data_IF_175898503271
#
_entry.id   IF_175898503271
#
_cell.length_a   1.000
_cell.length_b   1.000
_cell.length_c   1.000
_cell.angle_alpha   90.00
_cell.angle_beta   90.00
_cell.angle_gamma   90.00
#
_symmetry.space_group_name_H-M   'P 1'
#
loop_
_entity.id
_entity.type
_entity.pdbx_description
1 polymer ?
#
# COMPACT_ATOMS: atom_id res chain seq x y z
N UNK A 1 13.45 -14.49 16.25
CA UNK A 1 12.47 -13.82 15.72
C UNK A 1 12.61 -12.48 15.74
N UNK A 2 13.26 -11.69 15.35
CA UNK A 2 13.38 -10.01 15.54
C UNK A 2 12.51 -9.57 15.28
N UNK A 3 11.68 -8.36 16.01
CA UNK A 3 10.59 -7.73 15.71
C UNK A 3 11.04 -6.63 15.00
N UNK A 4 10.39 -6.21 13.80
CA UNK A 4 10.68 -5.67 12.80
C UNK A 4 10.53 -3.62 14.13
N UNK A 5 11.68 -3.00 13.71
CA UNK A 5 11.68 -1.78 14.67
C UNK A 5 11.34 -0.22 13.94
N UNK A 6 10.41 -1.12 12.91
CA UNK A 6 10.21 -0.07 11.94
C UNK A 6 8.97 0.15 12.02
N UNK A 7 8.65 1.61 12.96
CA UNK A 7 7.44 2.19 12.98
C UNK A 7 6.01 1.94 11.52
N UNK A 8 4.70 2.29 12.65
CA UNK A 8 4.13 1.58 11.22
C UNK A 8 3.98 3.04 10.01
N UNK A 9 4.88 4.62 10.71
CA UNK A 9 4.66 5.64 9.48
C UNK A 9 5.69 5.35 8.62
N UNK A 10 6.99 4.91 9.28
CA UNK A 10 8.19 4.73 8.24
C UNK A 10 7.80 3.57 7.46
N UNK A 11 7.11 2.66 7.94
CA UNK A 11 6.66 1.67 6.87
C UNK A 11 5.72 1.83 5.43
N UNK A 12 4.64 2.89 6.24
CA UNK A 12 3.97 3.65 5.08
C UNK A 12 4.87 4.46 4.13
N UNK A 13 5.44 5.06 4.88
CA UNK A 13 6.35 6.64 3.73
C UNK A 13 7.66 4.95 2.92
N UNK A 14 7.89 3.89 3.70
CA UNK A 14 8.82 2.94 2.81
C UNK A 14 8.05 2.23 1.67
N UNK A 15 6.17 2.31 1.91
CA UNK A 15 5.82 1.43 0.97
C UNK A 15 5.27 2.90 -0.37
N UNK A 16 5.43 3.98 -0.05
CA UNK A 16 4.96 5.06 -1.14
C UNK A 16 6.39 5.24 -1.64
N UNK A 17 7.44 5.43 -0.96
CA UNK A 17 8.57 5.85 -1.69
C UNK A 17 9.62 3.96 -2.67
N UNK A 18 8.68 3.05 -2.58
CA UNK A 18 8.90 1.59 -3.16
C UNK A 18 8.36 2.14 -4.69
N UNK A 19 7.92 2.58 -5.14
CA UNK A 19 7.48 3.19 -6.19
C UNK A 19 8.11 4.03 -7.23
N UNK A 20 8.93 5.15 -6.63
CA UNK A 20 9.73 6.04 -7.43
C UNK A 20 11.27 5.26 -7.05
N UNK A 21 11.61 4.26 -6.37
CA UNK A 21 12.73 3.19 -6.00
C UNK A 21 12.61 2.59 -6.78
N UNK A 22 11.61 1.99 -7.50
CA UNK A 22 11.64 0.65 -8.31
C UNK A 22 12.50 1.12 -9.51
N UNK A 23 12.53 2.22 -10.09
CA UNK A 23 12.92 3.20 -11.16
C UNK A 23 14.49 3.62 -10.59
N UNK A 24 15.19 3.65 -9.37
CA UNK A 24 16.36 4.23 -9.11
C UNK A 24 17.25 3.21 -9.09
N UNK A 25 18.51 3.87 -9.15
CA UNK A 25 19.66 3.07 -8.81
C UNK A 25 19.67 1.92 -7.83
N UNK A 26 20.59 0.91 -7.80
CA UNK A 26 20.34 -0.61 -6.97
C UNK A 26 20.96 0.31 -5.49
N UNK A 27 22.31 1.12 -5.57
CA UNK A 27 22.44 1.73 -4.31
C UNK A 27 21.94 2.14 -3.90
N UNK A 28 20.54 3.52 -4.32
CA UNK A 28 19.94 3.40 -3.52
C UNK A 28 18.59 2.85 -2.83
N UNK A 29 17.78 1.90 -3.59
CA UNK A 29 16.95 0.67 -3.20
C UNK A 29 17.25 -0.27 -2.31
N UNK A 30 18.95 0.23 -2.18
CA UNK A 30 19.50 -0.40 -0.75
C UNK A 30 19.78 0.18 0.78
N UNK A 31 20.26 1.87 0.64
CA UNK A 31 20.31 2.64 0.97
C UNK A 31 19.10 3.22 1.79
N UNK A 32 17.85 3.24 1.37
CA UNK A 32 16.86 4.04 1.60
C UNK A 32 15.90 3.11 2.59
N UNK A 33 16.24 1.94 2.61
CA UNK A 33 15.51 1.12 3.57
C UNK A 33 16.56 0.73 5.23
N UNK A 34 18.11 0.58 4.87
CA UNK A 34 18.97 1.13 5.93
C UNK A 34 18.99 2.56 6.72
N UNK A 35 18.42 3.62 5.97
CA UNK A 35 18.18 4.77 6.49
C UNK A 35 16.98 5.25 7.35
N UNK A 36 15.38 4.25 6.56
CA UNK A 36 14.22 4.93 7.09
C UNK A 36 13.96 3.95 7.60
N UNK A 37 14.42 2.84 7.84
CA UNK A 37 13.64 1.66 8.52
C UNK A 37 14.46 1.09 9.55
N UNK A 38 16.01 1.32 9.41
CA UNK A 38 17.30 1.06 10.54
C UNK A 38 17.22 -0.45 10.31
N UNK A 39 16.99 -1.00 9.06
CA UNK A 39 17.14 -2.26 8.49
C UNK A 39 18.13 -2.65 8.25
N UNK A 40 19.45 -4.01 8.45
CA UNK A 40 20.24 -4.19 7.81
C UNK A 40 19.62 -4.91 6.41
N UNK A 41 20.15 -4.34 5.23
CA UNK A 41 20.17 -4.86 4.00
C UNK A 41 21.24 -4.75 2.93
N UNK A 42 21.79 -6.08 2.54
CA UNK A 42 22.87 -6.39 2.08
C UNK A 42 22.47 -7.11 0.87
N UNK A 43 23.35 -6.40 0.10
CA UNK A 43 23.08 -6.86 -1.59
C UNK A 43 23.94 -8.60 -2.07
N UNK A 44 23.86 -9.20 -2.40
CA UNK A 44 24.66 -10.29 -3.06
C UNK A 44 23.66 -11.37 -4.48
N UNK A 45 25.64 -11.15 -5.18
CA UNK A 45 25.50 -11.27 -6.46
C UNK A 45 23.82 -10.65 -7.24
N UNK A 46 24.14 -8.95 -7.58
CA UNK A 46 23.31 -8.32 -8.11
C UNK A 46 23.25 -8.70 -9.37
N UNK A 47 22.44 -9.12 -10.17
CA UNK A 47 22.29 -9.65 -11.44
C UNK A 47 21.13 -9.09 -12.13
N UNK A 48 20.82 -8.37 -13.50
CA UNK A 48 19.82 -7.83 -14.58
C UNK A 48 18.33 -8.22 -14.23
N UNK A 49 18.43 -9.72 -14.37
CA UNK A 49 16.86 -10.16 -14.15
C UNK A 49 16.76 -10.11 -12.70
N UNK A 50 17.56 -9.80 -11.72
CA UNK A 50 17.33 -9.85 -9.92
C UNK A 50 16.78 -8.41 -10.33
N UNK A 51 17.11 -7.41 -10.50
CA UNK A 51 16.75 -6.27 -10.62
C UNK A 51 15.69 -5.71 -11.23
N UNK A 52 15.28 -6.55 -12.42
CA UNK A 52 14.13 -6.38 -12.83
C UNK A 52 12.69 -6.65 -12.32
N UNK A 53 12.74 -8.01 -11.85
CA UNK A 53 11.91 -9.30 -10.82
C UNK A 53 11.96 -8.03 -9.82
N UNK A 54 13.03 -7.25 -9.07
CA UNK A 54 12.10 -6.29 -8.27
C UNK A 54 11.79 -5.35 -8.37
N UNK A 55 12.30 -4.76 -9.71
CA UNK A 55 11.71 -3.29 -9.84
C UNK A 55 9.88 -3.36 -10.32
N UNK A 56 9.62 -4.46 -11.13
CA UNK A 56 8.48 -5.06 -11.48
C UNK A 56 7.68 -4.86 -10.08
N UNK A 57 8.26 -5.91 -9.46
CA UNK A 57 6.85 -6.61 -8.02
C UNK A 57 6.97 -4.67 -7.19
N UNK A 58 8.01 -4.12 -7.14
CA UNK A 58 8.42 -3.06 -5.98
C UNK A 58 7.08 -2.01 -6.51
N UNK A 59 7.71 -1.41 -8.13
CA UNK A 59 6.55 -0.82 -8.58
C UNK A 59 5.24 -1.23 -8.76
N UNK A 60 4.88 -2.56 -8.88
CA UNK A 60 3.44 -2.69 -9.58
C UNK A 60 2.56 -2.96 -7.82
N UNK A 61 3.44 -3.22 -6.87
CA UNK A 61 3.02 -2.83 -4.61
C UNK A 61 3.07 -1.46 -4.39
N UNK A 62 3.94 -0.66 -5.00
CA UNK A 62 4.30 0.78 -4.78
C UNK A 62 3.15 1.68 -5.72
N UNK A 63 2.65 1.39 -6.77
CA UNK A 63 1.36 1.93 -7.29
C UNK A 63 -0.09 1.35 -6.86
N UNK A 64 -0.03 0.26 -6.40
CA UNK A 64 -1.32 -0.22 -5.17
C UNK A 64 -1.02 0.62 -4.12
N UNK A 65 -0.30 0.95 -3.76
CA UNK A 65 -0.11 1.88 -2.43
C UNK A 65 -0.55 3.12 -2.29
N UNK A 66 -0.21 3.84 -3.54
CA UNK A 66 -0.65 4.79 -3.90
C UNK A 66 -1.92 5.37 -4.16
N UNK A 67 -2.90 4.22 -4.55
CA UNK A 67 -4.02 3.61 -4.92
C UNK A 67 -4.76 4.01 -3.55
N UNK A 68 -4.21 2.69 -2.81
CA UNK A 68 -4.97 2.28 -1.50
C UNK A 68 -4.70 3.61 -0.65
N UNK A 69 -3.98 4.59 -0.85
CA UNK A 69 -3.69 6.07 -0.04
C UNK A 69 -4.99 6.64 -0.67
N UNK A 70 -4.63 6.92 -1.57
CA UNK A 70 -6.12 7.58 -3.01
C UNK A 70 -7.50 7.30 -2.25
N UNK A 71 -7.64 6.17 -2.38
CA UNK A 71 -9.13 5.09 -2.08
C UNK A 71 -9.29 5.76 -0.54
N UNK A 72 -8.20 5.41 0.90
CA UNK A 72 -8.52 6.10 1.80
C UNK A 72 -8.86 7.15 2.18
N UNK A 73 -8.13 8.39 1.52
CA UNK A 73 -8.45 10.13 1.49
C UNK A 73 -9.93 9.99 0.91
N UNK A 74 -10.66 9.55 -0.28
CA UNK A 74 -11.48 9.69 -0.77
C UNK A 74 -12.64 8.95 0.00
N UNK A 75 -12.46 7.52 0.64
CA UNK A 75 -13.45 6.88 1.69
C UNK A 75 -13.80 8.12 2.92
N UNK A 76 -12.86 8.33 3.46
CA UNK A 76 -12.89 9.40 4.79
C UNK A 76 -13.37 11.04 4.27
N UNK A 77 -13.11 11.27 3.16
CA UNK A 77 -13.26 12.66 3.24
C UNK A 77 -15.35 12.73 2.66
N UNK A 78 -15.03 11.29 1.66
CA UNK A 78 -16.68 11.19 1.50
C UNK A 78 -17.41 10.92 2.77
N UNK A 79 -17.59 10.12 3.58
CA UNK A 79 -18.01 10.11 4.00
C UNK A 79 -18.02 10.83 5.38
N UNK A 80 -17.55 11.71 5.75
CA UNK A 80 -17.40 13.15 6.57
C UNK A 80 -18.16 13.99 5.88
N UNK A 81 -17.77 14.28 4.82
CA UNK A 81 -18.49 15.10 4.29
C UNK A 81 -19.62 14.89 3.43
N UNK A 82 -20.43 13.31 3.86
CA UNK A 82 -21.24 12.79 3.12
C UNK A 82 -22.71 14.04 2.81
N UNK A 83 -23.15 15.04 3.46
CA UNK A 83 -24.22 15.87 3.64
C UNK A 83 -23.83 17.03 2.54
N UNK A 84 -22.80 17.06 2.04
CA UNK A 84 -22.04 18.17 0.93
C UNK A 84 -21.98 17.25 -0.50
N UNK A 85 -22.14 16.14 -0.11
CA UNK A 85 -21.78 15.41 -1.80
C UNK A 85 -22.45 14.05 -2.14
N UNK A 86 -23.81 13.77 -1.10
CA UNK A 86 -24.85 13.02 -1.54
C UNK A 86 -25.81 13.72 -2.46
N UNK A 87 -26.33 12.78 -3.42
CA UNK A 87 -27.60 13.16 -4.05
C UNK A 87 -28.80 12.96 -3.46
N UNK A 88 -28.99 12.79 -2.24
CA UNK A 88 -30.27 12.14 -1.72
C UNK A 88 -30.20 11.52 -0.34
N UNK A 89 -30.60 11.27 0.77
CA UNK A 89 -30.35 10.19 1.64
C UNK A 89 -31.57 9.63 2.69
N UNK A 90 -32.67 9.89 1.40
CA UNK A 90 -34.22 9.06 1.78
C UNK A 90 -34.03 7.69 1.34
N UNK A 91 -33.03 7.08 0.64
CA UNK A 91 -32.85 5.69 0.30
C UNK A 91 -31.50 5.11 0.82
N UNK A 92 -30.23 5.68 1.56
CA UNK A 92 -29.32 5.69 1.89
C UNK A 92 -29.27 5.11 3.12
N UNK A 93 -28.19 4.21 3.40
CA UNK A 93 -28.39 2.85 4.76
C UNK A 93 -28.25 4.45 5.90
N UNK A 94 -28.68 4.30 6.41
CA UNK A 94 -29.15 5.26 7.86
C UNK A 94 -30.27 6.44 7.44
N UNK A 95 -31.32 6.33 6.74
CA UNK A 95 -32.22 6.79 6.53
C UNK A 95 -33.71 6.47 7.23
N UNK A 96 -34.20 7.32 6.98
CA UNK A 96 -34.44 8.48 6.26
C UNK A 96 -34.01 9.63 6.34
N UNK A 97 -33.31 9.76 7.78
CA UNK A 97 -33.23 10.79 8.18
C UNK A 97 -31.35 11.34 7.44
N UNK A 98 -31.05 12.35 7.33
CA UNK A 98 -29.84 13.42 6.99
C UNK A 98 -28.99 12.92 7.79
N UNK A 99 -29.36 12.81 9.40
CA UNK A 99 -28.33 12.87 10.38
C UNK A 99 -28.06 11.07 10.85
N UNK A 100 -29.10 9.89 10.51
CA UNK A 100 -28.48 8.94 10.71
C UNK A 100 -27.74 8.05 9.49
N UNK A 101 -27.80 8.99 7.83
CA UNK A 101 -27.37 8.37 7.18
C UNK A 101 -25.90 8.70 6.94
N UNK A 102 -25.72 10.40 7.17
CA UNK A 102 -24.67 10.89 7.82
C UNK A 102 -23.65 10.10 9.14
N UNK A 103 -23.94 9.71 10.18
CA UNK A 103 -23.43 8.78 10.94
C UNK A 103 -23.22 7.36 10.47
N UNK A 104 -23.58 6.85 9.60
CA UNK A 104 -23.32 5.51 8.80
C UNK A 104 -22.06 5.77 7.72
N UNK A 105 -22.46 6.85 6.97
CA UNK A 105 -20.59 7.24 6.04
C UNK A 105 -19.69 7.46 7.01
N UNK A 106 -20.18 8.37 8.04
CA UNK A 106 -19.22 8.59 8.30
C UNK A 106 -18.32 8.06 9.39
N UNK A 107 -19.13 7.10 9.91
CA UNK A 107 -18.62 5.83 10.88
C UNK A 107 -17.81 4.61 9.88
N UNK A 108 -18.24 4.25 8.83
CA UNK A 108 -17.58 3.28 7.14
C UNK A 108 -16.30 4.16 6.93
N UNK A 109 -16.20 5.56 7.10
CA UNK A 109 -15.05 6.20 6.37
C UNK A 109 -14.00 6.46 7.23
N UNK A 110 -14.25 6.40 9.02
CA UNK A 110 -13.50 6.20 10.14
C UNK A 110 -13.35 4.82 10.26
N UNK A 111 -13.89 3.88 9.65
CA UNK A 111 -12.84 2.71 9.36
C UNK A 111 -12.16 2.11 8.83
N UNK A 112 -12.88 2.26 7.17
CA UNK A 112 -12.17 1.88 6.32
C UNK A 112 -10.80 2.40 5.96
N UNK A 113 -10.91 4.24 6.22
CA UNK A 113 -9.67 4.67 6.03
C UNK A 113 -8.56 4.08 6.61
N UNK A 114 -8.44 4.33 8.37
CA UNK A 114 -7.35 3.27 8.51
C UNK A 114 -7.13 2.15 8.04
N UNK A 115 -8.01 1.26 7.83
CA UNK A 115 -7.99 -0.33 7.39
C UNK A 115 -7.34 -0.12 5.74
N UNK A 116 -7.00 0.56 5.13
CA UNK A 116 -5.86 0.80 3.98
C UNK A 116 -5.09 1.13 4.37
N UNK A 117 -5.00 2.33 5.15
CA UNK A 117 -3.84 2.85 5.74
C UNK A 117 -2.67 1.73 6.31
N UNK A 118 -3.35 0.72 7.34
CA UNK A 118 -2.58 -0.16 7.94
C UNK A 118 -1.98 -1.52 6.71
N UNK A 119 -3.15 -1.58 5.74
CA UNK A 119 -2.32 -2.68 4.76
C UNK A 119 -1.49 -1.66 3.97
N UNK A 120 -1.23 -0.48 3.72
CA UNK A 120 -0.09 0.06 3.09
C UNK A 120 1.07 -0.16 4.12
N UNK A 121 1.07 -0.25 5.23
CA UNK A 121 2.19 -0.49 6.27
C UNK A 121 2.81 -1.65 6.14
N UNK A 122 1.42 -2.24 5.90
CA UNK A 122 1.87 -3.54 5.58
C UNK A 122 2.89 -4.09 4.59
N UNK A 123 2.41 -3.45 3.56
CA UNK A 123 3.24 -3.57 2.02
C UNK A 123 4.24 -2.94 2.49
N UNK A 124 4.49 -2.02 3.16
CA UNK A 124 5.69 -1.48 3.46
C UNK A 124 6.91 -2.45 3.87
N UNK A 125 6.69 -3.52 5.18
CA UNK A 125 6.93 -4.85 5.46
C UNK A 125 7.30 -5.74 3.99
N UNK A 126 6.16 -5.74 3.36
CA UNK A 126 6.27 -6.70 2.04
C UNK A 126 7.63 -6.69 1.19
N UNK A 127 8.08 -5.05 1.25
CA UNK A 127 8.24 -4.82 0.19
C UNK A 127 10.07 -4.27 0.67
N UNK A 128 9.87 -4.57 1.87
CA UNK A 128 11.23 -4.82 2.43
C UNK A 128 12.00 -6.23 2.41
N UNK A 129 11.28 -7.29 2.80
CA UNK A 129 10.80 -8.39 2.34
C UNK A 129 11.38 -9.08 1.05
N UNK A 130 10.78 -8.45 0.28
CA UNK A 130 10.91 -8.84 -1.21
C UNK A 130 12.61 -8.04 -1.76
N UNK A 131 12.55 -7.13 -1.39
CA UNK A 131 14.34 -6.04 -1.25
C UNK A 131 15.12 -7.30 -0.70
N UNK A 132 15.37 -7.92 0.41
CA UNK A 132 16.05 -8.90 0.97
C UNK A 132 16.45 -10.00 0.42
N UNK A 133 14.95 -10.64 -0.29
CA UNK A 133 14.89 -12.03 -0.88
C UNK A 133 15.76 -11.66 -2.48
N UNK A 134 15.29 -10.57 -2.95
CA UNK A 134 15.56 -10.80 -4.36
C UNK A 134 16.75 -10.42 -4.64
N UNK A 135 17.49 -9.22 -3.71
CA UNK A 135 18.85 -8.75 -4.04
C UNK A 135 19.65 -8.95 -3.24
N UNK A 136 18.76 -9.83 -1.69
CA UNK A 136 20.12 -9.84 -0.63
C UNK A 136 19.66 -11.04 -0.69
N UNK A 137 18.89 -12.04 -1.32
CA UNK A 137 19.17 -13.84 -1.09
C UNK A 137 18.71 -13.79 0.03
N UNK A 138 18.19 -13.29 0.99
CA UNK A 138 17.73 -13.83 2.26
C UNK A 138 16.70 -13.75 2.75
N UNK A 139 15.97 -14.41 3.67
CA UNK A 139 14.55 -14.18 3.75
C UNK A 139 13.60 -15.64 3.09
N UNK A 140 12.09 -16.10 3.10
CA UNK A 140 11.65 -16.59 2.85
C UNK A 140 11.30 -16.79 1.51
N UNK A 141 11.11 -17.93 0.59
CA UNK A 141 11.11 -17.93 -0.57
C UNK A 141 9.10 -17.56 -1.50
N UNK A 142 8.47 -17.97 -0.45
CA UNK A 142 6.97 -17.55 -0.54
C UNK A 142 6.90 -15.96 -0.36
N UNK A 143 7.54 -14.58 0.23
CA UNK A 143 7.76 -13.61 -0.19
C UNK A 143 7.51 -13.29 -1.77
N UNK A 144 7.87 -13.71 -2.78
CA UNK A 144 7.69 -13.39 -3.59
C UNK A 144 6.59 -13.63 -4.41
N UNK A 145 6.29 -14.96 -4.32
CA UNK A 145 4.26 -15.39 -4.83
C UNK A 145 3.79 -14.56 -4.42
N UNK A 146 3.70 -14.46 -2.86
CA UNK A 146 2.67 -13.26 -2.71
C UNK A 146 2.84 -11.81 -2.96
N UNK A 147 4.03 -10.94 -3.53
CA UNK A 147 4.34 -10.15 -4.03
C UNK A 147 3.89 -10.03 -5.19
N UNK A 148 3.82 -11.14 -5.87
CA UNK A 148 2.93 -11.34 -7.29
C UNK A 148 1.49 -11.54 -7.19
N UNK A 149 1.06 -11.86 -6.12
CA UNK A 149 -0.31 -12.19 -6.04
C UNK A 149 -1.16 -11.05 -5.82
N UNK A 150 -0.16 -10.37 -5.13
CA UNK A 150 -0.53 -9.28 -3.95
C UNK A 150 -0.80 -8.03 -5.49
N UNK A 151 0.59 -7.74 -6.17
CA UNK A 151 0.43 -6.98 -7.54
C UNK A 151 -0.95 -7.38 -8.37
N UNK A 152 -0.97 -8.66 -8.69
CA UNK A 152 -1.97 -8.91 -9.28
C UNK A 152 -3.07 -8.76 -9.08
N UNK A 153 -3.53 -8.79 -8.20
CA UNK A 153 -5.22 -8.51 -7.38
C UNK A 153 -4.76 -6.67 -7.11
N UNK A 154 -3.84 -6.39 -6.51
CA UNK A 154 -4.04 -5.01 -7.11
C UNK A 154 -4.80 -4.31 -8.39
N UNK A 155 -3.71 -4.72 -9.30
CA UNK A 155 -4.08 -4.63 -10.29
C UNK A 155 -5.13 -4.72 -11.25
N UNK A 156 -6.01 -5.86 -11.22
CA UNK A 156 -7.19 -6.59 -11.09
C UNK A 156 -8.48 -5.52 -10.83
N UNK A 157 -7.96 -4.88 -9.34
CA UNK A 157 -8.79 -4.13 -8.85
C UNK A 157 -8.72 -2.71 -9.09
N UNK A 158 -7.75 -1.99 -9.50
CA UNK A 158 -7.17 -1.14 -10.05
C UNK A 158 -8.19 -0.80 -11.04
N UNK A 159 -8.11 -1.81 -12.72
CA UNK A 159 -8.43 -2.11 -14.04
C UNK A 159 -9.77 -1.76 -13.39
N UNK A 160 -10.78 -2.94 -12.56
CA UNK A 160 -12.13 -2.39 -12.00
C UNK A 160 -12.32 -1.53 -11.50
N UNK A 161 -12.44 -0.94 -10.26
CA UNK A 161 -12.29 0.43 -10.49
C UNK A 161 -12.50 1.66 -11.40
N UNK A 162 -11.43 1.63 -12.29
CA UNK A 162 -11.54 2.44 -13.53
C UNK A 162 -12.40 2.69 -14.52
N UNK A 163 -13.22 1.01 -14.26
CA UNK A 163 -13.79 0.84 -15.51
C UNK A 163 -15.10 1.24 -15.09
N UNK A 164 -15.42 1.61 -13.59
CA UNK A 164 -17.13 1.72 -13.37
C UNK A 164 -17.04 3.40 -12.99
N UNK A 165 -15.75 4.36 -13.20
CA UNK A 165 -15.97 5.68 -13.44
C UNK A 165 -16.56 6.52 -14.64
#
# INVERSE_FOLDING_TARGET
MSGTRGGIRRSVAFALLALPLAFARVRTRLRVPRRLLREPVTAHDVSLPRCLIHSVLSAGIGLLCWFLVLLSALVLVRGLAYPLVSGGYENAWGGPTLAGSWLVHAALGLLIAPALLGLVAWSGRLQLRLTRKVLGHVGPWWTVPVGVVFAALGTVFFVAWTQQL
#
